data_IF_983762764218
#
_entry.id   IF_983762764218
#
_cell.length_a   1.000
_cell.length_b   1.000
_cell.length_c   1.000
_cell.angle_alpha   90.00
_cell.angle_beta   90.00
_cell.angle_gamma   90.00
#
_symmetry.space_group_name_H-M   'P 1'
#
loop_
_entity.id
_entity.type
_entity.pdbx_description
1 polymer ?
#
# COMPACT_ATOMS: atom_id res chain seq x y z
N UNK A 1 31.71 20.58 20.83
CA UNK A 1 30.51 20.16 21.35
C UNK A 1 29.75 19.42 19.62
N UNK A 2 28.87 18.55 19.76
CA UNK A 2 28.50 18.03 18.35
C UNK A 2 27.17 18.79 18.43
N UNK A 3 26.62 18.99 17.01
CA UNK A 3 25.15 19.55 16.84
C UNK A 3 24.35 18.40 15.97
N UNK A 4 23.02 18.28 16.62
CA UNK A 4 22.12 17.34 15.58
C UNK A 4 21.29 17.86 14.79
N UNK A 5 20.68 17.56 13.90
CA UNK A 5 19.92 18.15 12.61
C UNK A 5 18.95 17.27 12.05
N UNK A 6 18.02 16.85 12.04
CA UNK A 6 17.04 15.94 11.34
C UNK A 6 16.86 16.62 9.63
N UNK A 7 16.72 15.83 8.63
CA UNK A 7 16.16 16.25 7.58
C UNK A 7 15.60 15.18 6.79
N UNK A 8 14.01 15.54 6.94
CA UNK A 8 13.31 16.78 7.59
C UNK A 8 13.11 16.98 9.01
N UNK A 9 12.86 18.28 9.23
CA UNK A 9 13.55 18.76 10.53
C UNK A 9 12.47 17.60 11.52
N UNK A 10 11.25 16.83 11.63
CA UNK A 10 10.45 16.04 12.18
C UNK A 10 11.28 14.75 10.96
N UNK A 11 11.34 13.35 11.77
CA UNK A 11 11.56 11.92 11.26
C UNK A 11 10.39 11.63 10.90
N UNK A 12 10.00 11.66 9.67
CA UNK A 12 9.08 10.78 9.00
C UNK A 12 9.08 9.60 9.39
N UNK A 13 7.95 9.35 10.04
CA UNK A 13 7.33 8.19 10.66
C UNK A 13 7.23 6.86 9.81
N UNK A 14 7.38 6.09 10.75
CA UNK A 14 8.17 4.42 10.53
C UNK A 14 7.36 4.52 9.04
N UNK A 15 7.95 4.15 8.07
CA UNK A 15 7.21 3.36 7.18
C UNK A 15 6.93 2.07 6.93
N UNK A 16 5.38 1.98 6.91
CA UNK A 16 4.65 0.95 7.05
C UNK A 16 4.56 0.26 5.69
N UNK A 17 5.98 -0.80 5.19
CA UNK A 17 5.52 -1.38 3.59
C UNK A 17 4.60 -2.69 3.53
N UNK A 18 3.59 -1.95 2.91
CA UNK A 18 2.28 -2.65 2.37
C UNK A 18 2.44 -3.58 0.93
N UNK A 19 1.73 -4.96 0.82
CA UNK A 19 2.43 -5.64 -0.23
C UNK A 19 0.94 -6.40 -0.70
N UNK A 20 0.83 -6.14 -2.25
CA UNK A 20 -0.09 -6.65 -3.16
C UNK A 20 -0.06 -7.56 -4.03
N UNK A 21 -0.45 -8.65 -3.98
CA UNK A 21 -0.81 -9.32 -5.28
C UNK A 21 -1.11 -9.35 -6.53
N UNK A 22 -0.52 -9.17 -7.40
CA UNK A 22 -1.31 -9.19 -8.59
C UNK A 22 -0.51 -8.24 -9.68
N UNK A 23 -1.34 -7.94 -11.43
CA UNK A 23 -0.47 -7.52 -12.14
C UNK A 23 -0.97 -6.09 -11.89
N UNK A 24 0.49 -5.18 -11.91
CA UNK A 24 0.57 -3.93 -11.31
C UNK A 24 -0.24 -2.71 -12.02
N UNK A 25 -0.69 -2.99 -13.20
CA UNK A 25 -1.95 -2.48 -13.94
C UNK A 25 -2.89 -2.43 -13.99
N UNK A 26 -3.27 -3.67 -13.46
CA UNK A 26 -4.96 -4.39 -12.94
C UNK A 26 -5.26 -3.40 -11.38
N UNK A 27 -3.89 -3.83 -10.58
CA UNK A 27 -3.49 -3.22 -9.25
C UNK A 27 -4.68 -1.84 -9.19
N UNK A 28 -3.13 -0.74 -9.90
CA UNK A 28 -3.58 0.59 -10.10
C UNK A 28 -4.80 0.90 -10.58
N UNK A 29 -5.27 -0.01 -11.37
CA UNK A 29 -7.01 0.58 -12.26
C UNK A 29 -8.01 0.41 -11.06
N UNK A 30 -7.84 -0.58 -10.51
CA UNK A 30 -8.67 -1.12 -9.59
C UNK A 30 -8.88 0.18 -8.13
N UNK A 31 -7.79 0.71 -8.17
CA UNK A 31 -7.58 1.58 -7.16
C UNK A 31 -7.81 2.92 -7.69
N UNK A 32 -7.61 3.14 -8.67
CA UNK A 32 -8.47 4.82 -8.85
C UNK A 32 -9.86 4.35 -9.14
N UNK A 33 -10.29 3.33 -9.63
CA UNK A 33 -12.04 3.15 -9.66
C UNK A 33 -12.56 3.26 -8.15
N UNK A 34 -11.65 2.11 -7.10
CA UNK A 34 -11.80 2.11 -5.75
C UNK A 34 -11.99 3.86 -5.27
N UNK A 35 -10.92 4.50 -5.60
CA UNK A 35 -11.39 5.85 -4.65
C UNK A 35 -12.10 6.90 -5.80
N UNK A 36 -12.59 6.77 -6.97
CA UNK A 36 -13.57 7.23 -7.34
C UNK A 36 -14.37 7.03 -6.62
N UNK A 37 -15.31 5.33 -6.19
CA UNK A 37 -16.53 5.27 -5.80
C UNK A 37 -16.71 5.40 -3.73
N UNK A 38 -15.29 5.60 -3.62
CA UNK A 38 -15.37 5.52 -1.85
C UNK A 38 -14.79 6.90 -1.45
N UNK A 39 -14.26 7.62 -2.57
CA UNK A 39 -13.37 9.10 -2.17
C UNK A 39 -12.17 8.65 -1.41
N UNK A 40 -11.44 7.39 -1.06
CA UNK A 40 -10.50 7.52 -0.19
C UNK A 40 -9.54 6.59 -1.40
N UNK A 41 -8.09 7.81 -1.11
CA UNK A 41 -7.24 7.42 -1.44
C UNK A 41 -6.17 6.31 -0.57
N UNK A 42 -6.53 5.16 -0.88
CA UNK A 42 -5.22 4.39 -0.57
C UNK A 42 -3.37 3.90 -0.55
N UNK A 43 -3.05 4.37 -1.26
CA UNK A 43 -1.90 4.73 -1.91
C UNK A 43 -1.84 6.12 -2.63
N UNK A 44 -0.01 6.57 -2.53
CA UNK A 44 -0.39 7.32 -3.49
C UNK A 44 0.31 6.80 -4.70
N UNK A 45 1.11 5.49 -4.86
CA UNK A 45 1.59 4.91 -5.83
C UNK A 45 2.46 3.69 -5.36
N UNK A 46 2.11 3.02 -6.16
CA UNK A 46 2.86 1.41 -6.05
C UNK A 46 4.18 1.60 -6.69
N UNK A 47 4.84 1.01 -5.66
CA UNK A 47 6.70 1.71 -5.36
C UNK A 47 7.19 0.01 -6.79
N UNK A 48 6.88 -0.61 -7.26
CA UNK A 48 7.17 -1.92 -8.12
C UNK A 48 7.19 -2.77 -7.60
N UNK A 49 8.01 -3.84 -8.12
CA UNK A 49 8.09 -4.98 -7.30
C UNK A 49 8.87 -5.61 -5.66
N UNK A 50 7.96 -6.05 -5.14
CA UNK A 50 8.30 -6.09 -3.94
C UNK A 50 10.04 -6.57 -3.82
N UNK A 51 9.96 -5.98 -2.16
CA UNK A 51 12.00 -6.62 -1.84
C UNK A 51 11.70 -8.03 -1.80
N UNK A 52 11.73 -8.77 -2.54
CA UNK A 52 12.14 -10.31 -1.76
C UNK A 52 13.57 -10.88 -1.41
N UNK A 53 14.28 -9.62 -1.09
CA UNK A 53 15.64 -10.13 -0.82
C UNK A 53 15.45 -9.55 0.81
N UNK A 54 14.53 -9.29 1.38
CA UNK A 54 13.99 -9.62 2.72
C UNK A 54 13.92 -11.26 3.61
N UNK A 55 14.63 -12.22 4.19
CA UNK A 55 14.50 -13.65 4.47
C UNK A 55 13.18 -13.91 4.62
N UNK A 56 12.67 -13.16 5.53
CA UNK A 56 11.13 -12.93 6.40
C UNK A 56 9.82 -13.15 5.14
N UNK A 57 9.87 -12.39 4.20
CA UNK A 57 9.32 -12.03 3.38
C UNK A 57 9.06 -13.74 2.78
N UNK A 58 10.54 -14.55 2.17
CA UNK A 58 9.95 -15.89 1.49
C UNK A 58 9.43 -16.83 2.69
N UNK A 59 9.69 -16.52 3.64
CA UNK A 59 8.43 -17.33 4.69
C UNK A 59 7.08 -17.46 4.97
N UNK A 60 6.98 -15.94 4.82
CA UNK A 60 5.45 -15.23 4.91
C UNK A 60 5.02 -14.84 3.53
N UNK A 61 5.13 -15.22 3.16
CA UNK A 61 4.82 -14.38 1.68
C UNK A 61 5.08 -15.55 0.13
N UNK A 62 4.09 -17.12 0.83
CA UNK A 62 4.54 -18.24 -0.17
C UNK A 62 4.23 -17.69 -1.56
N UNK A 63 5.31 -18.01 -2.57
CA UNK A 63 5.03 -18.10 -4.23
C UNK A 63 5.80 -17.26 -4.89
N UNK A 64 6.40 -17.32 -6.11
CA UNK A 64 7.26 -16.55 -6.82
C UNK A 64 7.33 -14.84 -6.48
N UNK A 65 8.76 -14.37 -6.34
CA UNK A 65 8.39 -12.96 -6.01
C UNK A 65 8.18 -12.13 -6.83
N UNK A 66 7.93 -12.27 -7.84
CA UNK A 66 7.47 -11.65 -9.12
C UNK A 66 5.89 -11.25 -9.30
N UNK A 67 5.01 -11.47 -8.24
CA UNK A 67 3.82 -11.61 -8.28
C UNK A 67 3.18 -10.53 -7.84
N UNK A 68 4.13 -10.10 -6.35
CA UNK A 68 4.67 -9.07 -5.40
C UNK A 68 4.87 -7.49 -5.87
N UNK A 69 3.43 -6.74 -5.22
CA UNK A 69 3.88 -4.99 -5.72
C UNK A 69 3.78 -4.56 -4.26
N UNK A 70 4.53 -3.46 -3.78
CA UNK A 70 4.92 -3.03 -2.57
C UNK A 70 4.16 -1.11 -2.94
N UNK A 71 3.31 -0.94 -1.62
CA UNK A 71 3.44 0.91 -1.42
C UNK A 71 4.13 0.82 -0.08
N UNK A 72 4.07 1.93 0.48
CA UNK A 72 4.67 2.76 1.48
C UNK A 72 3.29 3.56 2.14
N UNK A 73 3.05 3.24 3.09
CA UNK A 73 2.22 4.11 4.23
C UNK A 73 3.21 4.67 5.27
N UNK A 74 3.17 6.49 5.35
CA UNK A 74 3.46 6.90 6.57
C UNK A 74 2.51 6.63 7.70
N UNK A 75 3.22 6.03 8.68
CA UNK A 75 2.69 5.82 9.83
C UNK A 75 3.08 6.93 10.92
N UNK A 76 2.65 8.22 10.36
CA UNK A 76 2.45 9.69 11.03
C UNK A 76 0.77 9.97 11.49
N UNK A 77 0.99 10.89 12.14
CA UNK A 77 -0.03 11.41 13.57
C UNK A 77 -1.55 11.74 12.38
N UNK A 78 -1.31 12.24 11.04
CA UNK A 78 -2.23 12.36 9.98
C UNK A 78 -3.26 10.90 9.66
N UNK A 79 -2.29 10.19 9.60
CA UNK A 79 -3.06 9.02 9.25
C UNK A 79 -3.38 8.26 10.29
N UNK A 80 -2.68 8.03 11.40
CA UNK A 80 -3.50 7.27 13.03
C UNK A 80 -4.73 8.57 13.35
N UNK A 81 -5.30 9.15 12.55
CA UNK A 81 -6.49 9.95 12.67
C UNK A 81 -7.46 8.99 11.53
N UNK A 82 -7.22 8.89 10.84
CA UNK A 82 -8.23 8.74 10.17
C UNK A 82 -9.51 6.85 10.61
N UNK A 83 -10.33 7.70 10.74
CA UNK A 83 -11.29 7.38 11.28
C UNK A 83 -11.30 4.98 10.35
N UNK A 84 -11.17 4.48 11.55
CA UNK A 84 -11.23 3.28 11.00
C UNK A 84 -12.05 2.62 9.93
N UNK A 85 -13.70 3.22 9.96
CA UNK A 85 -14.59 2.85 8.95
C UNK A 85 -14.19 3.32 7.73
N UNK A 86 -13.40 4.33 7.62
CA UNK A 86 -13.17 5.68 6.66
C UNK A 86 -11.97 4.19 5.52
N UNK A 87 -11.26 4.25 6.48
CA UNK A 87 -10.34 2.82 6.00
C UNK A 87 -10.64 1.44 5.13
N UNK A 88 -11.53 0.91 6.14
CA UNK A 88 -12.51 -0.18 5.55
C UNK A 88 -12.87 0.29 4.73
N UNK A 89 -13.71 1.14 4.03
CA UNK A 89 -14.69 1.36 3.57
C UNK A 89 -13.73 1.33 1.90
N UNK A 90 -12.52 2.47 2.01
CA UNK A 90 -11.88 2.47 1.06
C UNK A 90 -11.27 0.92 0.63
N UNK A 91 -10.72 0.32 1.66
CA UNK A 91 -10.55 -1.29 1.56
C UNK A 91 -11.33 -1.87 0.33
N UNK A 92 -12.72 -2.25 1.30
CA UNK A 92 -13.94 -2.67 0.86
C UNK A 92 -13.70 -2.84 -0.89
N UNK A 93 -13.80 -1.19 -1.06
CA UNK A 93 -14.58 -1.07 -2.25
C UNK A 93 -13.02 -1.65 -3.31
N UNK A 94 -12.06 -1.22 -2.72
CA UNK A 94 -10.79 -1.89 -3.65
C UNK A 94 -10.73 -3.16 -3.82
N UNK A 95 -11.58 -4.38 -2.86
CA UNK A 95 -11.47 -5.82 -3.01
C UNK A 95 -12.46 -6.15 -4.04
N UNK A 96 -13.79 -5.56 -3.41
CA UNK A 96 -14.88 -5.44 -4.78
C UNK A 96 -14.29 -5.69 -6.04
N UNK A 97 -13.67 -4.24 -6.35
CA UNK A 97 -13.08 -3.82 -7.75
C UNK A 97 -12.40 -5.07 -8.40
N UNK A 98 -11.85 -5.55 -7.61
CA UNK A 98 -10.40 -6.28 -7.45
C UNK A 98 -11.29 -8.40 -8.51
N UNK A 99 -12.30 -8.26 -7.23
CA UNK A 99 -12.83 -9.30 -7.70
C UNK A 99 -14.04 -9.36 -9.36
N UNK A 100 -14.11 -7.96 -9.16
CA UNK A 100 -15.00 -7.75 -10.77
C UNK A 100 -14.22 -7.85 -11.89
N UNK A 101 -13.10 -7.32 -11.71
CA UNK A 101 -11.74 -7.77 -12.82
C UNK A 101 -11.38 -8.71 -12.98
N UNK A 102 -10.91 -9.84 -11.89
CA UNK A 102 -11.28 -11.02 -12.11
C UNK A 102 -12.20 -12.06 -12.40
N UNK A 103 -13.16 -11.38 -12.55
CA UNK A 103 -14.35 -12.23 -13.23
C UNK A 103 -14.71 -11.83 -14.60
N UNK A 104 -13.85 -11.57 -15.42
CA UNK A 104 -13.96 -10.22 -16.55
C UNK A 104 -12.65 -11.00 -17.75
N UNK A 105 -12.01 -11.49 -16.72
CA UNK A 105 -10.63 -12.93 -17.67
C UNK A 105 -10.93 -14.32 -17.59
#
# INVERSE_FOLDING_TARGET
KGQLFFDPSVPQSAMVHCYLRGDAGLLEACHARAQERSGVRLWNQLRGRGHTTLPQMRTMVGGPAGDWHYFEWSAGPANALIPIEVAERGWRTFFEELGHAKSEE
#
